data_IF_420866053895
#
_entry.id   IF_420866053895
#
_cell.length_a   1.000
_cell.length_b   1.000
_cell.length_c   1.000
_cell.angle_alpha   90.00
_cell.angle_beta   90.00
_cell.angle_gamma   90.00
#
_symmetry.space_group_name_H-M   'P 1'
#
loop_
_entity.id
_entity.type
_entity.pdbx_description
1 polymer ?
#
# COMPACT_ATOMS: atom_id res chain seq x y z
N UNK A 1 -14.94 15.61 23.11
CA UNK A 1 -14.49 15.65 24.29
C UNK A 1 -14.50 13.82 24.86
N UNK A 2 -13.17 13.60 25.04
CA UNK A 2 -12.97 12.09 25.34
C UNK A 2 -12.72 11.01 24.23
N UNK A 3 -12.20 10.23 23.79
CA UNK A 3 -10.86 9.74 24.36
C UNK A 3 -9.96 9.25 23.99
N UNK A 4 -9.06 9.56 24.46
CA UNK A 4 -7.37 9.66 23.98
C UNK A 4 -7.43 7.83 24.56
N UNK A 5 -7.43 7.29 23.64
CA UNK A 5 -7.36 5.38 23.68
C UNK A 5 -5.89 5.89 24.78
N UNK A 6 -5.69 5.70 25.56
CA UNK A 6 -4.26 5.22 26.62
C UNK A 6 -4.30 3.80 25.76
N UNK A 7 -3.53 3.72 24.82
CA UNK A 7 -2.99 2.31 25.12
C UNK A 7 -2.30 2.10 25.82
N UNK A 8 -2.93 1.43 26.48
CA UNK A 8 -2.52 0.64 27.86
C UNK A 8 -1.52 -0.54 27.60
N UNK A 9 -0.22 0.28 27.38
CA UNK A 9 0.99 -0.73 26.95
C UNK A 9 1.05 -1.82 28.12
N UNK A 10 0.66 -3.20 28.11
CA UNK A 10 0.59 -4.06 28.90
C UNK A 10 2.32 -4.29 28.82
N UNK A 11 3.06 -4.55 29.76
CA UNK A 11 4.33 -4.45 29.64
C UNK A 11 4.53 -5.97 28.77
N UNK A 12 3.84 -7.04 28.61
CA UNK A 12 3.93 -7.87 27.98
C UNK A 12 3.51 -7.80 26.54
N UNK A 13 3.90 -6.55 25.81
CA UNK A 13 3.65 -5.99 24.51
C UNK A 13 4.90 -6.32 24.02
N UNK A 14 5.72 -5.74 25.02
CA UNK A 14 7.30 -5.56 24.38
C UNK A 14 8.02 -7.07 24.47
N UNK A 15 7.72 -7.37 25.92
CA UNK A 15 7.43 -8.95 25.69
C UNK A 15 7.55 -10.08 24.42
N UNK A 16 6.49 -9.78 23.75
CA UNK A 16 5.90 -10.45 23.29
C UNK A 16 6.78 -9.94 21.84
N UNK A 17 6.97 -8.14 21.58
CA UNK A 17 7.60 -8.09 20.73
C UNK A 17 9.53 -8.70 20.46
N UNK A 18 10.12 -8.35 21.49
CA UNK A 18 11.18 -9.23 21.51
C UNK A 18 10.95 -10.92 21.45
N UNK A 19 10.16 -11.19 21.98
CA UNK A 19 9.94 -12.70 21.11
C UNK A 19 9.92 -12.87 19.42
N UNK A 20 9.01 -11.84 18.68
CA UNK A 20 8.77 -12.08 17.54
C UNK A 20 10.45 -11.59 16.36
N UNK A 21 11.25 -10.85 17.52
CA UNK A 21 12.20 -10.39 16.53
C UNK A 21 13.46 -11.46 17.21
N UNK A 22 13.28 -11.91 18.29
CA UNK A 22 14.19 -13.14 18.30
C UNK A 22 13.76 -14.60 17.01
N UNK A 23 13.15 -14.75 17.31
CA UNK A 23 12.33 -15.75 16.46
C UNK A 23 12.36 -15.29 14.64
N UNK A 24 12.59 -13.90 14.56
CA UNK A 24 13.00 -13.79 13.26
C UNK A 24 14.07 -13.63 12.81
N UNK A 25 14.93 -13.47 13.72
CA UNK A 25 16.75 -13.26 13.89
C UNK A 25 17.03 -14.76 13.71
N UNK A 26 16.35 -15.71 14.61
CA UNK A 26 16.69 -17.24 14.29
C UNK A 26 16.41 -17.70 13.06
N UNK A 27 15.41 -17.61 12.41
CA UNK A 27 14.92 -17.60 11.11
C UNK A 27 15.70 -16.84 10.02
N UNK A 28 16.22 -15.86 10.03
CA UNK A 28 17.34 -15.25 9.35
C UNK A 28 19.15 -16.10 9.40
N UNK A 29 19.41 -16.29 10.94
CA UNK A 29 19.82 -17.11 11.57
C UNK A 29 20.28 -18.66 10.41
N UNK A 30 19.10 -19.84 10.76
CA UNK A 30 19.08 -20.44 10.08
C UNK A 30 19.31 -20.59 8.84
N UNK A 31 18.83 -19.63 8.11
CA UNK A 31 18.33 -19.37 6.35
C UNK A 31 19.72 -19.65 6.34
N UNK A 32 21.20 -18.72 6.82
CA UNK A 32 22.59 -18.54 6.39
C UNK A 32 22.97 -19.75 6.36
N UNK A 33 22.92 -20.23 7.78
CA UNK A 33 23.42 -21.67 8.18
C UNK A 33 23.23 -22.76 6.88
N UNK A 34 22.05 -23.28 7.03
CA UNK A 34 21.09 -24.11 6.13
C UNK A 34 21.86 -23.83 3.93
N UNK A 35 22.25 -22.89 3.97
CA UNK A 35 22.68 -22.44 2.77
C UNK A 35 23.30 -23.42 1.83
N UNK A 36 23.59 -24.33 2.17
CA UNK A 36 23.87 -25.95 1.56
C UNK A 36 22.81 -27.12 1.45
N UNK A 37 21.77 -26.94 2.42
CA UNK A 37 21.37 -27.77 1.47
C UNK A 37 19.80 -27.47 0.98
N UNK A 38 18.73 -28.33 0.43
CA UNK A 38 17.82 -27.64 -0.61
C UNK A 38 16.87 -27.30 -0.13
N UNK A 39 16.22 -26.24 -0.87
CA UNK A 39 15.56 -25.09 -1.32
C UNK A 39 14.01 -25.64 -0.70
N UNK A 40 13.32 -26.84 -0.68
CA UNK A 40 12.20 -26.91 -0.39
C UNK A 40 11.81 -27.16 1.62
N UNK A 41 13.49 -27.68 2.22
CA UNK A 41 13.23 -27.90 3.68
C UNK A 41 13.33 -26.56 4.21
N UNK A 42 14.03 -25.71 3.77
CA UNK A 42 14.20 -24.21 4.19
C UNK A 42 12.79 -23.33 4.11
N UNK A 43 12.39 -23.52 2.83
CA UNK A 43 11.13 -23.03 2.58
C UNK A 43 9.90 -23.08 3.64
N UNK A 44 10.11 -24.53 3.66
CA UNK A 44 8.53 -25.06 4.64
C UNK A 44 9.54 -24.64 5.96
N UNK A 45 10.60 -24.83 6.65
CA UNK A 45 10.75 -24.16 7.96
C UNK A 45 10.79 -22.53 8.25
N UNK A 46 11.02 -21.97 7.17
CA UNK A 46 10.45 -20.35 7.15
C UNK A 46 9.66 -19.88 7.10
N UNK A 47 8.60 -20.83 6.25
CA UNK A 47 6.89 -20.38 6.30
C UNK A 47 6.73 -21.05 7.79
N UNK A 48 7.08 -21.90 8.42
CA UNK A 48 6.64 -22.26 9.85
C UNK A 48 6.77 -21.30 10.77
N UNK A 49 7.81 -20.93 10.73
CA UNK A 49 8.63 -19.76 11.61
C UNK A 49 8.10 -18.34 11.25
N UNK A 50 7.59 -18.18 10.49
CA UNK A 50 6.98 -16.57 9.62
C UNK A 50 5.67 -17.19 10.56
N UNK A 51 4.65 -17.71 10.09
CA UNK A 51 3.39 -18.15 10.66
C UNK A 51 3.59 -17.99 12.05
N UNK A 52 4.11 -18.52 12.85
CA UNK A 52 4.28 -18.48 14.40
C UNK A 52 4.61 -17.19 14.83
N UNK A 53 5.32 -16.21 14.17
CA UNK A 53 6.06 -15.34 14.41
C UNK A 53 4.57 -13.94 14.31
N UNK A 54 4.29 -14.16 12.95
CA UNK A 54 2.80 -13.95 12.87
C UNK A 54 1.48 -13.77 13.57
N UNK A 55 1.35 -15.43 14.17
CA UNK A 55 0.58 -15.52 15.32
C UNK A 55 0.72 -14.94 16.44
N UNK A 56 1.83 -15.11 16.95
CA UNK A 56 2.47 -14.36 18.54
C UNK A 56 2.16 -13.06 18.28
N UNK A 57 2.48 -11.75 17.02
CA UNK A 57 2.35 -10.77 16.66
C UNK A 57 0.94 -10.28 16.66
N UNK A 58 -0.44 -11.42 16.00
CA UNK A 58 -1.11 -10.70 15.99
C UNK A 58 -2.04 -11.32 17.51
N UNK A 59 -1.75 -11.78 18.79
CA UNK A 59 -1.92 -11.69 20.12
C UNK A 59 -1.49 -10.68 20.82
N UNK A 60 -0.97 -9.23 20.00
CA UNK A 60 -0.29 -7.81 20.93
C UNK A 60 -1.15 -7.52 20.99
N UNK A 61 -1.33 -6.30 21.69
CA UNK A 61 -2.55 -5.09 21.78
C UNK A 61 -2.90 -4.24 20.51
N UNK A 62 -1.18 -4.11 19.81
CA UNK A 62 -1.29 -3.53 18.33
C UNK A 62 -1.71 -4.49 17.03
N UNK A 63 -1.92 -5.50 17.35
CA UNK A 63 -2.17 -6.99 16.18
C UNK A 63 -3.83 -6.45 16.37
N UNK A 64 -4.49 -6.64 17.54
CA UNK A 64 -5.40 -6.49 18.02
C UNK A 64 -6.13 -5.39 17.17
N UNK A 65 -5.36 -4.37 17.52
CA UNK A 65 -6.22 -3.28 16.97
C UNK A 65 -6.31 -3.18 15.64
N UNK A 66 -4.84 -3.47 15.00
CA UNK A 66 -4.87 -3.77 13.49
C UNK A 66 -5.95 -4.52 12.75
N UNK A 67 -6.32 -5.57 13.75
CA UNK A 67 -7.73 -6.27 13.21
C UNK A 67 -9.27 -6.16 12.83
N UNK A 68 -8.90 -4.96 14.01
CA UNK A 68 -10.42 -4.11 14.31
C UNK A 68 -10.11 -3.11 13.25
N UNK A 69 -9.36 -2.88 12.79
CA UNK A 69 -8.96 -1.76 11.68
C UNK A 69 -9.07 -2.44 9.97
N UNK A 70 -8.85 -3.69 9.89
CA UNK A 70 -9.14 -4.60 8.56
C UNK A 70 -10.64 -4.73 8.58
N UNK A 71 -11.61 -4.86 9.86
CA UNK A 71 -12.89 -5.16 9.66
C UNK A 71 -13.36 -3.55 9.55
N UNK A 72 -12.82 -2.57 10.00
CA UNK A 72 -13.93 -1.50 9.77
C UNK A 72 -13.46 -0.72 8.32
N UNK A 73 -12.16 -1.16 7.57
CA UNK A 73 -11.87 -0.84 6.23
C UNK A 73 -12.60 -1.60 5.35
N UNK A 74 -13.25 -3.17 5.73
CA UNK A 74 -13.89 -3.87 4.96
C UNK A 74 -15.47 -3.32 4.98
N UNK A 75 -15.81 -2.93 6.07
CA UNK A 75 -17.01 -2.24 6.02
C UNK A 75 -17.19 -0.71 5.40
N UNK A 76 -15.98 -0.19 5.38
CA UNK A 76 -16.32 1.12 4.83
C UNK A 76 -16.12 0.64 2.88
N UNK A 77 -14.98 -0.19 3.01
CA UNK A 77 -14.73 -0.65 1.40
C UNK A 77 -16.39 -1.14 1.02
N UNK A 78 -17.54 -1.76 1.49
CA UNK A 78 -18.68 -1.55 1.18
C UNK A 78 -19.64 -1.01 0.64
N UNK A 79 -19.16 0.48 1.43
CA UNK A 79 -19.89 1.57 1.36
C UNK A 79 -19.25 2.36 0.20
N UNK A 80 -17.97 1.56 -0.94
CA UNK A 80 -17.60 2.21 -1.65
C UNK A 80 -19.14 1.89 -2.75
N UNK A 81 -19.50 3.17 -3.72
CA UNK A 81 -20.66 2.28 -4.74
C UNK A 81 -19.51 2.48 -5.98
N UNK A 82 -19.43 1.81 -6.70
CA UNK A 82 -18.51 1.77 -7.87
C UNK A 82 -19.54 1.87 -8.40
N UNK A 83 -18.53 3.20 -9.53
CA UNK A 83 -19.34 3.72 -10.42
C UNK A 83 -19.87 3.00 -11.59
N UNK A 84 -20.80 3.38 -11.95
CA UNK A 84 -21.46 2.63 -13.12
C UNK A 84 -20.90 2.54 -14.50
N UNK A 85 -20.84 1.98 -15.40
CA UNK A 85 -20.19 1.89 -17.08
C UNK A 85 -20.66 3.37 -17.80
N UNK A 86 -21.70 3.70 -17.45
CA UNK A 86 -21.99 4.82 -17.80
C UNK A 86 -21.73 6.17 -17.33
N UNK A 87 -21.97 6.41 -16.11
CA UNK A 87 -21.12 7.03 -15.34
C UNK A 87 -19.40 7.41 -15.37
N UNK A 88 -18.43 5.89 -16.16
CA UNK A 88 -17.52 6.18 -15.94
C UNK A 88 -17.01 6.74 -17.37
N UNK A 89 -17.65 6.63 -18.34
CA UNK A 89 -17.71 6.58 -19.94
C UNK A 89 -18.06 7.97 -19.86
N UNK A 90 -18.66 8.68 -18.96
CA UNK A 90 -19.36 10.03 -19.07
C UNK A 90 -18.47 11.16 -18.69
N UNK A 91 -17.82 11.10 -17.43
CA UNK A 91 -16.27 11.12 -17.10
C UNK A 91 -15.26 11.51 -18.11
N UNK A 92 -14.84 10.54 -18.59
CA UNK A 92 -13.99 10.02 -19.68
C UNK A 92 -14.08 11.00 -20.62
N UNK A 93 -15.32 11.38 -21.29
CA UNK A 93 -15.73 11.91 -22.32
C UNK A 93 -15.74 13.31 -21.98
N UNK A 94 -15.81 13.67 -20.65
CA UNK A 94 -15.91 14.98 -20.51
C UNK A 94 -14.30 15.40 -20.11
N UNK A 95 -13.37 14.67 -19.97
CA UNK A 95 -12.09 14.78 -19.95
C UNK A 95 -11.37 14.77 -20.74
N UNK A 96 -11.97 13.72 -22.22
CA UNK A 96 -11.05 13.63 -23.46
C UNK A 96 -11.77 14.71 -23.93
N UNK A 97 -12.59 16.00 -24.15
CA UNK A 97 -13.83 17.08 -24.66
C UNK A 97 -12.39 18.28 -24.11
N UNK A 98 -12.22 18.23 -22.58
CA UNK A 98 -11.48 19.62 -22.44
C UNK A 98 -10.06 19.21 -23.03
N UNK A 99 -9.08 18.09 -22.75
CA UNK A 99 -8.20 17.79 -23.12
C UNK A 99 -8.11 18.38 -24.78
N UNK A 100 -8.93 17.90 -25.86
CA UNK A 100 -9.06 17.86 -27.14
C UNK A 100 -8.99 19.68 -27.38
N UNK A 101 -9.71 20.57 -26.37
CA UNK A 101 -9.99 21.98 -26.79
C UNK A 101 -8.43 22.30 -25.93
N UNK A 102 -7.68 22.32 -24.87
CA UNK A 102 -6.45 23.15 -24.37
C UNK A 102 -5.75 22.36 -25.81
N UNK A 103 -5.16 20.75 -25.81
CA UNK A 103 -4.59 20.66 -27.16
C UNK A 103 -4.84 21.45 -28.18
N UNK A 104 -5.99 21.79 -29.21
CA UNK A 104 -5.78 22.87 -30.00
C UNK A 104 -6.03 24.36 -29.88
N UNK A 105 -6.01 24.54 -28.34
CA UNK A 105 -5.40 26.10 -28.51
C UNK A 105 -3.93 26.37 -28.40
N UNK A 106 -3.29 25.46 -27.36
CA UNK A 106 -1.86 25.30 -27.01
C UNK A 106 -1.42 25.19 -28.45
N UNK A 107 -1.64 24.10 -29.35
CA UNK A 107 -1.26 23.96 -30.83
C UNK A 107 -1.39 25.42 -31.87
N UNK A 108 -2.35 25.86 -31.54
CA UNK A 108 -2.97 27.25 -32.23
C UNK A 108 -1.76 28.41 -31.70
N UNK A 109 -1.60 28.15 -30.30
CA UNK A 109 -0.44 29.43 -30.42
C UNK A 109 0.46 29.08 -30.32
N UNK A 110 1.29 28.13 -30.51
CA UNK A 110 2.37 27.06 -30.27
C UNK A 110 2.91 27.73 -32.24
N UNK A 111 1.35 27.49 -32.74
CA UNK A 111 1.95 27.57 -34.73
C UNK A 111 2.23 28.75 -34.62
N UNK A 112 0.99 29.68 -33.89
CA UNK A 112 1.03 31.48 -34.12
C UNK A 112 2.42 31.83 -33.97
N UNK A 113 2.81 31.73 -32.91
CA UNK A 113 4.40 31.99 -31.85
C UNK A 113 5.57 31.75 -32.88
N UNK A 114 5.52 30.37 -33.45
CA UNK A 114 6.55 29.63 -34.76
C UNK A 114 6.25 30.75 -35.42
N UNK A 115 4.93 30.63 -35.73
CA UNK A 115 5.04 32.16 -37.33
C UNK A 115 5.52 33.30 -37.31
N UNK A 116 5.53 33.75 -36.15
CA UNK A 116 5.76 35.13 -35.83
C UNK A 116 7.39 34.74 -35.90
N UNK A 117 8.41 33.90 -34.94
CA UNK A 117 9.37 34.31 -34.32
C UNK A 117 10.37 33.80 -35.70
N UNK A 118 9.33 32.94 -36.70
CA UNK A 118 9.75 32.08 -37.98
C UNK A 118 10.18 33.52 -39.17
N UNK A 119 9.44 34.81 -39.04
CA UNK A 119 9.45 35.80 -39.77
C UNK A 119 10.18 36.76 -39.18
N UNK A 120 10.61 36.99 -37.45
CA UNK A 120 11.70 37.84 -37.16
C UNK A 120 13.11 37.44 -37.72
N UNK A 121 13.02 35.95 -37.00
CA UNK A 121 14.37 35.56 -37.27
C UNK A 121 14.88 35.00 -38.70
N UNK A 122 14.14 35.03 -39.38
CA UNK A 122 14.16 34.50 -40.93
C UNK A 122 14.00 35.08 -41.76
#
# INVERSE_FOLDING_TARGET
MSIKAEAKESRFDALKWLVVVVLVAVGVVANHYFAAQSILYRVVGLLVLAAIAAFVALQTAKGQAFFGLLKDARTEIRKVVWPTRQETTQTTLIVVAVVLVMALLLWGLDSLLGWLVSTIVG
#
